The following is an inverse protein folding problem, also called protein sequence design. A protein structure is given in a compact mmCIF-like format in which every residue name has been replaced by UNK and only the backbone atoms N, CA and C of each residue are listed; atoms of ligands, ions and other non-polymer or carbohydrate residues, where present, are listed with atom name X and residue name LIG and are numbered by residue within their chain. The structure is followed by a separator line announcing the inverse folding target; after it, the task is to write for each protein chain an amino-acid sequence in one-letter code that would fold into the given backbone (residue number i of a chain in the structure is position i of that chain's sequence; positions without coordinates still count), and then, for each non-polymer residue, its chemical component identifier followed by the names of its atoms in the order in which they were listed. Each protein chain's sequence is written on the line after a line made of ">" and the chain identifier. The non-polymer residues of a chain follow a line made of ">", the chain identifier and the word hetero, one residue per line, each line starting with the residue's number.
data_IF_215418034341
#
_entry.id   IF_215418034341
#
_cell.length_a   1.000
_cell.length_b   1.000
_cell.length_c   1.000
_cell.angle_alpha   90.00
_cell.angle_beta   90.00
_cell.angle_gamma   90.00
#
_symmetry.space_group_name_H-M   'P 1'
#
loop_
_entity.id
_entity.type
_entity.pdbx_description
1 polymer ?
#
# COMPACT_ATOMS: atom_id res chain seq x y z
N UNK A 1 7.27 6.50 2.26
CA UNK A 1 6.18 5.91 1.12
C UNK A 1 5.10 5.17 2.18
N UNK A 2 5.22 3.98 2.74
CA UNK A 2 4.04 3.69 3.53
C UNK A 2 3.67 4.47 4.61
N UNK A 3 4.30 5.43 5.20
CA UNK A 3 3.77 5.94 6.10
C UNK A 3 2.74 7.29 5.47
N UNK A 4 2.83 7.51 4.41
CA UNK A 4 1.38 8.25 3.73
C UNK A 4 2.67 9.48 2.79
N UNK A 5 3.83 9.40 3.19
CA UNK A 5 4.45 10.41 2.64
C UNK A 5 5.12 9.92 0.89
N UNK A 6 5.14 11.18 0.64
CA UNK A 6 5.50 10.84 -0.71
C UNK A 6 4.24 10.76 -1.83
N UNK A 7 3.17 10.60 -1.19
CA UNK A 7 1.48 10.35 -1.75
C UNK A 7 0.67 11.27 -1.88
N UNK A 8 0.27 11.97 -2.58
CA UNK A 8 -0.57 12.99 -2.18
C UNK A 8 -1.67 13.62 -1.21
N UNK A 9 -2.27 11.94 -1.22
CA UNK A 9 -3.49 11.65 -0.27
C UNK A 9 -2.84 10.78 0.92
N UNK A 10 -2.16 10.54 0.90
CA UNK A 10 -1.10 9.72 1.85
C UNK A 10 -0.81 10.80 3.76
N UNK A 11 -1.97 9.43 4.86
CA UNK A 11 -1.78 9.74 5.67
C UNK A 11 -1.15 8.79 6.31
N UNK A 12 -0.59 9.05 8.05
CA UNK A 12 -0.76 7.61 9.03
C UNK A 12 -2.07 6.80 8.94
N UNK A 13 -1.86 5.97 9.52
CA UNK A 13 -2.66 5.02 9.74
C UNK A 13 -3.75 5.60 11.44
N UNK A 14 -4.77 6.32 10.93
CA UNK A 14 -5.14 7.29 12.28
C UNK A 14 -6.62 7.28 11.37
N UNK A 15 -7.44 7.83 12.62
CA UNK A 15 -8.91 7.80 12.07
C UNK A 15 -9.28 8.63 11.22
N UNK A 16 -10.13 7.81 10.23
CA UNK A 16 -10.38 8.62 8.73
C UNK A 16 -9.44 7.85 7.52
N UNK A 17 -8.49 7.85 8.13
CA UNK A 17 -7.47 6.62 6.90
C UNK A 17 -8.33 5.72 6.25
N UNK A 18 -8.21 5.34 4.75
CA UNK A 18 -8.56 4.54 4.54
C UNK A 18 -7.80 3.58 4.56
N UNK A 19 -7.99 1.81 4.91
CA UNK A 19 -7.20 0.43 5.52
C UNK A 19 -6.88 -0.02 4.74
N UNK A 20 -8.25 -0.16 3.55
CA UNK A 20 -8.23 -1.24 2.80
C UNK A 20 -9.48 -0.69 1.42
N UNK A 21 -8.94 -1.35 0.57
CA UNK A 21 -9.51 -0.88 -0.80
C UNK A 21 -9.93 -2.27 -1.78
N UNK A 22 -11.38 -2.19 -2.63
CA UNK A 22 -11.82 -3.21 -3.13
C UNK A 22 -12.34 -2.73 -4.55
N UNK A 23 -11.81 -2.69 -5.41
CA UNK A 23 -11.99 -2.42 -6.69
C UNK A 23 -13.15 -3.09 -7.67
N UNK A 24 -14.08 -2.72 -8.02
CA UNK A 24 -15.21 -3.68 -8.85
C UNK A 24 -14.54 -3.42 -10.13
N UNK A 25 -14.71 -5.22 -10.83
CA UNK A 25 -13.84 -5.25 -12.08
C UNK A 25 -14.99 -4.35 -13.33
N UNK A 26 -16.32 -4.35 -12.73
CA UNK A 26 -17.22 -3.66 -14.10
C UNK A 26 -17.47 -2.59 -13.86
N UNK A 27 -17.56 -1.63 -12.72
CA UNK A 27 -18.16 -0.67 -13.04
C UNK A 27 -16.66 -0.04 -12.43
N UNK A 28 -15.86 -0.34 -11.74
CA UNK A 28 -14.52 0.43 -11.41
C UNK A 28 -14.51 1.14 -10.28
N UNK A 29 -15.58 1.16 -9.55
CA UNK A 29 -15.68 2.02 -8.34
C UNK A 29 -15.28 1.18 -6.62
N UNK A 30 -14.31 1.88 -6.02
CA UNK A 30 -14.02 1.52 -4.84
C UNK A 30 -15.29 1.47 -3.89
N UNK A 31 -14.95 0.13 -2.98
CA UNK A 31 -15.24 -0.07 -1.64
C UNK A 31 -14.35 0.03 -0.84
N UNK A 32 -14.41 1.27 -0.08
CA UNK A 32 -13.09 2.04 0.81
C UNK A 32 -14.11 1.37 2.47
N UNK A 33 -12.53 0.93 3.32
CA UNK A 33 -12.67 0.22 4.61
C UNK A 33 -11.48 1.28 5.10
N UNK A 34 -12.09 2.24 5.98
CA UNK A 34 -11.35 3.53 7.06
C UNK A 34 -10.96 3.12 8.38
N UNK A 35 -10.37 3.75 9.02
CA UNK A 35 -10.01 3.57 10.37
C UNK A 35 -11.10 3.96 11.09
N UNK A 36 -11.32 3.62 11.70
CA UNK A 36 -12.47 3.96 13.14
C UNK A 36 -13.78 4.27 12.25
N UNK A 37 -14.29 3.74 11.04
CA UNK A 37 -15.78 3.78 10.58
C UNK A 37 -15.67 5.22 9.88
N UNK A 38 -14.57 5.98 9.99
CA UNK A 38 -15.31 7.42 9.91
C UNK A 38 -15.19 7.98 8.11
N UNK A 39 -15.59 8.90 8.05
CA UNK A 39 -15.55 9.18 6.68
C UNK A 39 -13.73 9.52 6.20
N UNK A 40 -13.81 9.02 4.63
CA UNK A 40 -11.97 9.00 4.57
C UNK A 40 -11.52 10.24 4.28
N UNK A 41 -10.57 10.43 4.56
CA UNK A 41 -9.71 11.63 4.64
C UNK A 41 -8.52 11.53 4.24
N UNK A 42 -7.94 10.18 3.62
CA UNK A 42 -6.77 10.11 3.38
C UNK A 42 -6.51 8.58 3.30
N UNK A 43 -5.29 7.87 2.36
CA UNK A 43 -4.93 7.04 2.58
C UNK A 43 -3.96 6.69 3.44
N UNK A 44 -3.79 5.30 4.01
CA UNK A 44 -2.37 5.20 4.61
C UNK A 44 -1.75 3.70 4.08
N UNK A 45 -0.86 3.41 4.98
CA UNK A 45 0.49 2.06 3.78
C UNK A 45 -0.58 1.46 3.36
N UNK A 46 -1.30 0.41 4.12
CA UNK A 46 -1.61 -0.64 4.04
C UNK A 46 -2.87 -0.69 3.09
N UNK A 47 -3.78 1.02 3.10
CA UNK A 47 -4.51 1.11 1.58
C UNK A 47 -4.04 1.23 0.40
N UNK A 48 -2.76 1.87 0.18
CA UNK A 48 -2.18 1.90 -0.76
C UNK A 48 -1.37 0.74 -1.57
N UNK A 49 -1.10 -0.12 -0.77
CA UNK A 49 -0.58 -1.33 -0.85
C UNK A 49 -2.10 -2.40 -2.23
N UNK A 50 -3.13 -2.28 -1.07
CA UNK A 50 -4.27 -3.05 -1.69
C UNK A 50 -4.96 -2.35 -2.79
N UNK A 51 -4.88 -0.71 -2.93
CA UNK A 51 -5.39 0.05 -4.11
C UNK A 51 -4.25 -0.39 -5.32
N UNK A 52 -2.68 -0.05 -4.98
CA UNK A 52 -2.13 -0.52 -6.57
C UNK A 52 -2.66 -1.42 -6.92
N UNK A 53 -2.73 -3.13 -5.62
CA UNK A 53 -2.80 -4.36 -5.65
C UNK A 53 -4.39 -4.16 -6.82
N UNK A 54 -5.46 -3.59 -6.49
CA UNK A 54 -6.81 -3.48 -6.80
C UNK A 54 -6.68 -2.58 -8.66
N UNK A 55 -6.26 -2.04 -8.51
CA UNK A 55 -5.67 -0.73 -9.98
C UNK A 55 -5.18 -1.82 -10.68
N UNK A 56 -3.52 -2.93 -10.69
CA UNK A 56 -3.23 -4.14 -11.51
C UNK A 56 -4.46 -4.85 -11.46
N UNK A 57 -5.06 -5.34 -11.12
CA UNK A 57 -6.16 -6.22 -10.94
C UNK A 57 -6.84 -5.91 -11.99
N UNK A 58 -7.74 -5.15 -11.92
CA UNK A 58 -8.99 -4.84 -12.60
C UNK A 58 -8.37 -3.53 -13.98
N UNK A 59 -7.46 -3.73 -13.93
CA UNK A 59 -6.74 -3.14 -15.10
C UNK A 59 -6.61 -1.97 -15.97
N UNK A 60 -6.78 -1.06 -14.59
CA UNK A 60 -6.69 0.23 -14.64
C UNK A 60 -5.35 1.14 -14.81
N UNK A 61 -4.64 0.26 -13.94
CA UNK A 61 -2.62 0.38 -14.44
C UNK A 61 -1.94 -0.80 -15.11
N UNK A 62 -0.92 -0.48 -16.03
CA UNK A 62 -0.38 -0.99 -16.25
C UNK A 62 0.72 -1.78 -14.95
N UNK A 63 1.80 -2.52 -15.57
CA UNK A 63 2.43 -3.08 -14.41
C UNK A 63 4.00 -2.33 -14.21
N UNK A 64 4.20 -1.16 -15.06
CA UNK A 64 4.65 0.35 -14.94
C UNK A 64 4.35 1.21 -14.04
N UNK A 65 2.76 0.80 -13.80
CA UNK A 65 1.97 2.13 -12.78
C UNK A 65 1.20 3.15 -14.04
N UNK A 66 0.88 2.88 -15.36
CA UNK A 66 0.47 3.91 -16.06
C UNK A 66 -0.71 3.39 -15.86
N UNK A 67 -1.69 4.71 -15.95
CA UNK A 67 -2.96 4.62 -16.05
C UNK A 67 -3.47 4.12 -17.30
N UNK A 68 -4.35 3.21 -18.04
CA UNK A 68 -5.26 2.94 -19.64
C UNK A 68 -5.90 4.21 -19.84
N UNK A 69 -5.62 4.45 -20.91
CA UNK A 69 -6.01 5.97 -21.47
C UNK A 69 -7.28 5.60 -22.21
N UNK A 70 -7.59 4.45 -22.45
CA UNK A 70 -8.43 4.03 -23.81
C UNK A 70 -9.63 3.54 -22.49
N UNK A 71 -10.12 3.84 -20.63
CA UNK A 71 -11.11 3.73 -19.87
C UNK A 71 -11.35 4.88 -19.97
N UNK A 72 -12.92 4.87 -20.17
CA UNK A 72 -14.06 5.83 -20.17
C UNK A 72 -14.91 5.63 -18.64
N UNK A 73 -13.97 5.95 -17.70
CA UNK A 73 -14.51 5.76 -16.23
C UNK A 73 -14.69 6.92 -16.04
N UNK A 74 -15.73 7.85 -15.03
CA UNK A 74 -15.45 9.13 -14.04
C UNK A 74 -14.70 9.15 -13.18
N UNK A 75 -13.98 8.30 -12.61
CA UNK A 75 -12.97 8.12 -11.41
C UNK A 75 -11.29 8.00 -12.08
N UNK A 76 -11.62 7.40 -13.53
CA UNK A 76 -10.26 8.01 -14.12
C UNK A 76 -10.22 9.49 -15.17
N UNK A 77 -9.49 10.01 -14.65
CA UNK A 77 -9.22 11.80 -14.70
C UNK A 77 -7.81 12.06 -15.68
N UNK A 78 -7.61 12.98 -16.46
CA UNK A 78 -6.33 13.42 -17.32
C UNK A 78 -6.24 14.84 -16.92
N UNK A 79 -5.02 15.11 -16.76
CA UNK A 79 -4.79 16.53 -16.75
C UNK A 79 -4.59 17.24 -18.13
N UNK A 80 -4.35 18.75 -18.32
CA UNK A 80 -3.34 18.91 -19.16
C UNK A 80 -1.87 18.28 -19.78
N UNK A 81 -1.25 18.08 -18.48
CA UNK A 81 -0.12 17.06 -18.96
C UNK A 81 -0.41 15.45 -19.24
N UNK A 82 -1.11 15.08 -19.49
CA UNK A 82 -1.91 14.04 -19.76
C UNK A 82 -1.58 12.96 -18.46
N UNK A 83 -0.83 13.42 -17.36
CA UNK A 83 -0.98 12.47 -16.24
C UNK A 83 -2.69 12.38 -15.42
N UNK A 84 -2.49 10.78 -15.46
CA UNK A 84 -3.93 10.32 -14.73
C UNK A 84 -3.84 10.00 -13.22
N UNK A 85 -4.92 10.59 -13.33
CA UNK A 85 -5.29 9.91 -11.73
C UNK A 85 -6.78 9.49 -11.77
N UNK A 86 -6.60 8.07 -10.89
CA UNK A 86 -7.66 7.56 -9.63
C UNK A 86 -8.75 8.38 -8.87
N UNK A 87 -10.05 8.50 -8.76
CA UNK A 87 -11.00 9.11 -7.90
C UNK A 87 -10.97 7.89 -6.49
N UNK A 88 -10.75 7.97 -5.50
CA UNK A 88 -10.85 6.80 -4.43
C UNK A 88 -12.24 7.13 -4.19
N UNK A 89 -12.37 8.90 -3.44
CA UNK A 89 -13.28 9.25 -3.30
C UNK A 89 -13.69 10.45 -3.56
N UNK A 90 -15.10 10.65 -3.76
CA UNK A 90 -15.37 12.06 -4.32
C UNK A 90 -15.92 13.04 -3.53
N UNK A 91 -15.66 14.17 -3.44
CA UNK A 91 -15.92 14.92 -2.15
C UNK A 91 -17.24 15.29 -2.09
N UNK A 92 -18.16 14.92 -3.25
CA UNK A 92 -19.56 14.77 -3.13
C UNK A 92 -20.61 13.82 -1.95
N UNK A 93 -19.59 12.39 -2.27
CA UNK A 93 -19.73 11.27 -1.70
C UNK A 93 -19.73 11.27 -0.35
N UNK A 94 -18.49 12.03 0.32
CA UNK A 94 -17.97 12.30 1.70
C UNK A 94 -18.19 13.80 2.56
N UNK A 95 -18.86 14.60 1.88
CA UNK A 95 -18.76 16.30 1.39
C UNK A 95 -17.38 16.42 2.44
N UNK A 96 -16.55 15.94 1.68
CA UNK A 96 -14.85 16.81 1.96
C UNK A 96 -14.61 17.90 1.09
N UNK A 97 -13.78 18.97 1.34
CA UNK A 97 -13.10 19.96 0.77
C UNK A 97 -12.79 19.43 -0.97
N UNK A 98 -12.27 18.46 -1.23
CA UNK A 98 -11.92 17.72 -2.39
C UNK A 98 -11.78 16.74 -2.48
N UNK A 99 -11.82 16.06 -3.88
CA UNK A 99 -11.58 14.64 -3.93
C UNK A 99 -10.38 13.93 -3.54
N UNK A 100 -10.61 12.74 -2.92
CA UNK A 100 -9.63 11.88 -2.91
C UNK A 100 -9.17 11.23 -3.89
N UNK A 101 -7.43 11.50 -4.59
CA UNK A 101 -7.19 11.44 -5.37
C UNK A 101 -5.76 10.54 -5.78
N UNK A 102 -5.68 9.54 -6.06
CA UNK A 102 -4.28 8.86 -6.26
C UNK A 102 -3.62 9.40 -8.18
N UNK A 103 -2.86 10.07 -8.03
CA UNK A 103 -2.06 10.18 -9.22
C UNK A 103 -0.99 8.95 -10.07
N UNK A 104 -0.52 9.52 -11.15
CA UNK A 104 0.34 8.32 -11.48
C UNK A 104 2.35 8.75 -11.17
N UNK A 105 2.14 10.20 -10.54
CA UNK A 105 3.56 10.43 -9.61
C UNK A 105 3.55 9.60 -8.65
N UNK A 106 2.29 9.41 -7.78
CA UNK A 106 1.99 8.87 -6.80
C UNK A 106 2.34 7.29 -6.41
N UNK A 107 1.76 6.83 -8.04
CA UNK A 107 2.06 5.42 -8.25
C UNK A 107 3.53 5.22 -7.98
N UNK A 108 4.06 6.16 -8.91
CA UNK A 108 5.79 5.67 -9.20
C UNK A 108 6.38 5.88 -8.24
N UNK A 109 5.78 6.48 -7.27
CA UNK A 109 6.41 7.27 -5.78
C UNK A 109 6.75 5.37 -4.72
N UNK A 110 5.24 4.87 -4.85
CA UNK A 110 5.15 3.74 -5.03
C UNK A 110 6.12 2.71 -4.83
N UNK A 111 5.92 2.75 -6.49
CA UNK A 111 6.77 1.46 -6.99
C UNK A 111 7.84 1.30 -6.90
N UNK A 112 8.51 2.84 -6.68
CA UNK A 112 10.06 3.03 -6.33
C UNK A 112 10.50 2.39 -5.00
N UNK A 113 9.60 2.99 -3.90
CA UNK A 113 9.63 2.46 -2.88
C UNK A 113 9.88 0.84 -2.65
N UNK A 114 8.69 0.16 -3.26
CA UNK A 114 8.71 -1.53 -3.15
C UNK A 114 9.98 -1.71 -3.40
N UNK A 115 9.97 -1.41 -4.34
CA UNK A 115 11.59 -2.40 -5.83
C UNK A 115 12.43 -1.94 -5.02
N UNK A 116 12.81 -1.08 -4.07
CA UNK A 116 14.07 -0.74 -3.60
C UNK A 116 13.76 -1.42 -2.31
N UNK A 117 13.10 -1.71 -1.25
CA UNK A 117 12.88 -2.38 -0.05
C UNK A 117 12.87 -4.31 -0.71
N UNK A 118 12.34 -4.75 -2.20
CA UNK A 118 12.67 -5.87 -2.66
C UNK A 118 14.16 -6.13 -3.48
N UNK A 119 14.66 -5.50 -3.61
CA UNK A 119 15.93 -5.10 -4.45
C UNK A 119 17.11 -5.79 -3.36
N UNK A 120 16.63 -4.51 -1.93
CA UNK A 120 17.82 -4.43 -1.12
C UNK A 120 17.72 -5.82 -0.37
N UNK A 121 16.49 -7.00 -0.04
CA UNK A 121 16.50 -7.79 0.52
C UNK A 121 16.92 -9.08 -0.59
N UNK A 122 16.58 -8.95 -1.47
CA UNK A 122 17.32 -9.64 -2.83
C UNK A 122 18.55 -9.83 -2.98
N UNK A 123 19.62 -9.01 -2.86
CA UNK A 123 20.94 -8.58 -2.85
C UNK A 123 21.05 -8.85 -1.98
N UNK A 124 20.44 -8.66 0.00
CA UNK A 124 21.49 -9.39 0.75
C UNK A 124 21.15 -10.88 0.70
N UNK A 125 20.28 -11.76 0.72
CA UNK A 125 20.36 -13.13 0.71
C UNK A 125 21.61 -13.38 -0.47
N UNK A 126 21.46 -12.63 -2.05
CA UNK A 126 22.13 -12.94 -2.74
C UNK A 126 23.28 -13.29 -2.16
N UNK A 127 23.94 -12.26 -1.73
CA UNK A 127 25.08 -12.03 -1.30
C UNK A 127 25.93 -13.18 -0.21
N UNK A 128 24.92 -14.09 0.41
CA UNK A 128 25.10 -14.86 1.14
C UNK A 128 25.10 -16.27 0.52
N UNK A 129 24.98 -16.43 -1.06
CA UNK A 129 24.67 -17.02 -1.88
C UNK A 129 23.58 -18.35 -1.94
N UNK A 130 22.50 -17.64 -1.44
CA UNK A 130 21.20 -18.21 -0.66
C UNK A 130 20.00 -17.46 -1.33
N UNK A 131 18.93 -18.13 -1.72
CA UNK A 131 17.46 -17.23 -2.07
C UNK A 131 16.01 -17.53 -1.42
N UNK A 132 15.42 -17.02 -1.43
CA UNK A 132 13.98 -16.98 -0.72
C UNK A 132 13.25 -17.96 -0.15
N UNK A 133 13.94 -19.27 -0.39
CA UNK A 133 13.48 -20.32 -0.20
C UNK A 133 13.69 -20.91 1.14
N UNK A 134 15.44 -20.60 1.66
CA UNK A 134 15.63 -20.81 2.82
C UNK A 134 15.44 -20.03 3.78
N UNK A 135 14.66 -18.72 3.63
CA UNK A 135 13.74 -18.29 4.92
C UNK A 135 13.08 -19.04 5.96
N UNK A 136 13.35 -19.13 7.31
CA UNK A 136 12.29 -19.40 8.35
C UNK A 136 11.04 -18.83 8.40
N UNK A 137 11.58 -17.67 8.44
CA UNK A 137 10.48 -16.28 9.12
C UNK A 137 10.71 -15.25 8.17
N UNK A 138 9.85 -14.67 7.71
CA UNK A 138 9.63 -12.75 7.68
C UNK A 138 8.90 -12.03 9.28
N UNK A 139 9.50 -11.68 9.86
CA UNK A 139 9.00 -11.03 11.27
C UNK A 139 8.48 -9.23 10.27
N UNK A 140 7.04 -9.06 10.44
CA UNK A 140 6.27 -8.07 9.89
C UNK A 140 6.08 -7.30 10.86
N UNK A 141 7.03 -6.25 11.43
CA UNK A 141 6.24 -5.02 12.42
C UNK A 141 6.17 -3.97 12.46
N UNK A 142 5.67 -2.78 13.15
CA UNK A 142 5.06 -1.91 13.24
C UNK A 142 3.77 -1.78 12.93
N UNK A 143 2.98 -0.61 12.79
CA UNK A 143 1.55 -0.09 12.78
C UNK A 143 1.02 -1.13 11.62
N UNK A 144 1.81 -0.93 10.42
CA UNK A 144 1.06 -1.47 9.42
C UNK A 144 1.14 -2.91 9.35
N UNK A 145 1.87 -3.75 9.68
CA UNK A 145 1.94 -4.83 9.84
C UNK A 145 0.68 -6.01 10.05
N UNK A 146 -0.64 -5.17 11.39
CA UNK A 146 -1.31 -5.32 11.62
C UNK A 146 -2.54 -5.92 10.37
N UNK A 147 -2.60 -5.12 9.81
CA UNK A 147 -3.52 -4.87 8.46
C UNK A 147 -3.23 -4.78 7.11
N UNK A 148 -1.40 -5.60 6.85
CA UNK A 148 -0.95 -5.85 5.61
C UNK A 148 -1.62 -6.66 5.20
N UNK A 149 -2.03 -6.92 4.16
CA UNK A 149 -2.73 -7.84 3.46
C UNK A 149 -1.29 -8.36 2.06
N UNK A 150 -1.33 -10.44 3.07
CA UNK A 150 0.23 -10.26 2.25
C UNK A 150 -0.03 -10.81 1.18
N UNK A 151 -0.89 -11.41 0.62
CA UNK A 151 -1.50 -11.45 -0.42
C UNK A 151 -0.92 -10.41 -1.47
N UNK A 152 -1.72 -9.57 -1.04
CA UNK A 152 -1.76 -8.30 -2.30
C UNK A 152 -0.08 -7.46 -2.37
N UNK A 153 0.40 -7.64 -0.97
CA UNK A 153 2.24 -7.33 -0.82
C UNK A 153 3.41 -8.44 -2.06
N UNK A 154 2.33 -9.96 -1.92
CA UNK A 154 3.33 -10.79 -2.87
C UNK A 154 2.83 -10.36 -4.37
N UNK A 155 1.73 -9.94 -4.48
CA UNK A 155 1.38 -10.20 -5.99
C UNK A 155 1.82 -8.55 -7.06
N UNK A 156 1.96 -7.49 -6.08
CA UNK A 156 2.54 -6.09 -6.21
C UNK A 156 3.59 -6.55 -6.12
N UNK A 157 4.89 -7.08 -5.57
CA UNK A 157 6.24 -7.47 -5.41
C UNK A 157 7.11 -7.02 -4.44
N UNK A 158 6.06 -6.36 -3.52
CA UNK A 158 6.71 -5.87 -1.87
C UNK A 158 7.24 -7.15 -0.98
N UNK A 159 6.91 -8.28 -1.39
CA UNK A 159 6.94 -9.44 -0.79
C UNK A 159 7.66 -10.30 -1.18
N UNK A 160 8.77 -11.49 -0.83
CA UNK A 160 8.84 -12.56 -1.56
C UNK A 160 7.79 -13.56 -1.82
N UNK A 161 7.34 -14.57 -2.72
CA UNK A 161 6.41 -15.16 -2.65
C UNK A 161 7.29 -16.82 -2.34
N UNK A 162 7.05 -16.54 -1.18
CA UNK A 162 7.36 -17.62 -0.23
C UNK A 162 5.64 -18.25 0.89
N UNK A 163 5.92 -19.57 1.38
CA UNK A 163 4.72 -20.03 2.11
C UNK A 163 4.67 -18.92 3.12
N UNK A 164 3.39 -19.00 3.27
CA UNK A 164 2.25 -17.68 3.75
C UNK A 164 2.63 -18.27 5.38
N UNK A 165 2.51 -18.92 5.57
CA UNK A 165 2.70 -19.19 7.30
C UNK A 165 4.16 -19.24 8.13
N UNK A 166 4.74 -18.34 6.75
CA UNK A 166 6.26 -17.67 7.28
C UNK A 166 6.56 -16.39 7.93
N UNK A 167 5.40 -15.99 7.16
CA UNK A 167 5.31 -14.19 7.48
C UNK A 167 4.47 -13.85 8.90
N UNK A 168 5.30 -13.33 9.83
CA UNK A 168 4.65 -13.31 11.49
C UNK A 168 4.48 -12.22 11.60
N UNK A 169 3.25 -11.32 12.19
CA UNK A 169 3.41 -10.24 12.79
C UNK A 169 3.61 -10.15 14.13
N UNK A 170 4.40 -9.13 14.22
CA UNK A 170 4.96 -8.67 15.85
C UNK A 170 4.40 -7.68 16.40
N UNK A 171 3.87 -6.77 15.96
CA UNK A 171 3.24 -5.71 16.42
C UNK A 171 4.50 -4.60 16.29
N UNK A 172 3.87 -3.43 17.50
CA UNK A 172 5.11 -2.45 18.02
C UNK A 172 6.40 -3.32 18.35
N UNK A 173 6.90 -3.49 17.41
CA UNK A 173 8.67 -4.02 18.14
C UNK A 173 9.24 -2.93 18.94
N UNK A 174 9.36 -1.86 17.95
CA UNK A 174 10.21 -1.15 18.65
C UNK A 174 9.49 -0.67 20.39
N UNK A 175 8.80 -0.47 20.18
CA UNK A 175 7.94 -0.07 21.67
C UNK A 175 8.10 -1.38 22.44
N UNK A 176 7.97 -2.38 22.36
CA UNK A 176 8.16 -3.62 23.16
C UNK A 176 9.78 -3.80 23.15
N UNK A 177 10.79 -3.34 22.30
CA UNK A 177 12.30 -3.32 22.20
C UNK A 177 12.54 -2.38 23.54
N UNK A 178 12.02 -1.34 23.15
CA UNK A 178 12.39 0.24 24.28
C UNK A 178 12.00 -0.17 25.67
N UNK A 179 10.60 -1.14 25.90
CA UNK A 179 10.17 -0.93 27.19
C UNK A 179 11.08 -2.75 27.59
N UNK A 180 11.69 -3.26 26.61
CA UNK A 180 12.66 -4.52 27.83
C UNK A 180 13.85 -4.12 28.09
N UNK A 181 14.52 -2.88 27.23
CA UNK A 181 15.81 -2.16 27.58
C UNK A 181 15.28 -1.81 29.01
N UNK A 182 13.85 -0.68 29.40
CA UNK A 182 13.75 -0.01 30.39
C UNK A 182 13.99 -1.33 31.73
N UNK A 183 13.09 -2.24 31.67
CA UNK A 183 13.28 -2.97 32.83
C UNK A 183 13.91 -3.98 33.01
N UNK A 184 15.50 -4.00 31.74
CA UNK A 184 16.56 -5.21 32.19
C UNK A 184 17.18 -4.58 32.51
N UNK A 185 17.57 -5.18 33.55
CA UNK A 185 18.83 -4.34 34.92
C UNK A 185 20.10 -5.03 34.50
N UNK A 186 20.57 -5.08 32.87
CA UNK A 186 22.02 -5.48 33.08
C UNK A 186 22.87 -4.14 31.86
#
# INVERSE_FOLDING_TARGET
>A
AFEGGGISCGMRASNGAIEKVKIDEKTLNPTLTTIGDADPIGICGSGIIDLICQMILTGIIDRRGKIHRDIDNRRIRFNEYEMGEYVLAFKEEYNLEQDITVNEVDIDNFIKAKGAIYSGASVLIESLGMDFSVIDKVYIAGGIGNNLNIENSILIGLLPDIEREKFVYIGNSSLVGSYLALISKD
#
